data_IF_551647043178
#
_entry.id   IF_551647043178
#
_cell.length_a   1.000
_cell.length_b   1.000
_cell.length_c   1.000
_cell.angle_alpha   90.00
_cell.angle_beta   90.00
_cell.angle_gamma   90.00
#
_symmetry.space_group_name_H-M   'P 1'
#
loop_
_entity.id
_entity.type
_entity.pdbx_description
1 polymer ?
#
# COMPACT_ATOMS: atom_id res chain seq x y z
N UNK A 1 -4.57 0.81 17.50
CA UNK A 1 -3.25 -0.27 17.30
C UNK A 1 -2.17 1.20 17.05
N UNK A 2 -2.48 1.36 16.14
CA UNK A 2 -1.83 3.58 15.98
C UNK A 2 -1.04 4.04 16.74
N UNK A 3 -2.28 4.20 18.00
CA UNK A 3 -2.45 5.16 18.82
C UNK A 3 -1.58 4.52 19.92
N UNK A 4 -1.83 3.28 20.35
CA UNK A 4 -1.17 2.35 21.41
C UNK A 4 0.77 1.94 21.16
N UNK A 5 0.80 1.78 19.47
CA UNK A 5 2.43 1.68 19.05
C UNK A 5 3.18 2.78 19.57
N UNK A 6 2.25 4.61 19.10
CA UNK A 6 3.02 5.46 19.42
C UNK A 6 3.72 5.71 20.44
N UNK A 7 4.06 5.07 21.60
CA UNK A 7 5.03 5.53 22.60
C UNK A 7 5.92 4.39 22.62
N UNK A 8 5.74 2.59 21.81
CA UNK A 8 7.18 2.35 21.62
C UNK A 8 7.95 3.58 20.21
N UNK A 9 7.14 4.16 19.46
CA UNK A 9 7.76 4.68 18.32
C UNK A 9 8.52 6.12 18.86
N UNK A 10 7.82 6.75 19.92
CA UNK A 10 8.61 7.79 20.12
C UNK A 10 10.06 7.46 21.07
N UNK A 11 9.70 6.40 21.46
CA UNK A 11 11.57 5.83 22.28
C UNK A 11 12.41 5.60 21.04
N UNK A 12 11.79 5.36 19.68
CA UNK A 12 12.87 5.38 18.27
C UNK A 12 12.87 6.90 18.02
N UNK A 13 11.87 7.79 18.26
CA UNK A 13 12.17 8.85 17.64
C UNK A 13 11.44 9.02 16.19
N UNK A 14 10.75 7.99 15.55
CA UNK A 14 10.06 7.56 14.57
C UNK A 14 8.62 7.87 14.58
N UNK A 15 7.76 8.92 13.42
CA UNK A 15 6.46 9.11 13.38
C UNK A 15 5.76 7.62 12.80
N UNK A 16 5.09 6.90 13.83
CA UNK A 16 4.37 5.67 12.72
C UNK A 16 2.50 6.29 12.16
N UNK A 17 3.21 6.63 11.35
CA UNK A 17 1.88 6.44 10.16
C UNK A 17 0.69 4.97 9.74
N UNK A 18 0.29 5.82 8.80
CA UNK A 18 -0.89 4.67 8.79
C UNK A 18 -0.20 3.85 7.63
N UNK A 19 0.51 4.14 7.10
CA UNK A 19 1.44 3.54 5.06
C UNK A 19 2.30 2.15 5.96
N UNK A 20 2.74 2.19 7.31
CA UNK A 20 3.38 1.03 6.78
C UNK A 20 2.65 -0.22 7.58
N UNK A 21 1.27 0.02 8.16
CA UNK A 21 0.66 -0.99 8.17
C UNK A 21 0.16 -1.18 7.21
N UNK A 22 -0.16 -0.14 6.63
CA UNK A 22 -0.71 -0.73 4.83
C UNK A 22 0.08 -1.36 3.93
N UNK A 23 1.60 -1.28 3.97
CA UNK A 23 2.58 -1.85 3.35
C UNK A 23 2.14 -3.41 3.82
N UNK A 24 2.17 -3.64 5.15
CA UNK A 24 2.06 -5.00 5.55
C UNK A 24 1.15 -5.63 5.09
N UNK A 25 -0.10 -4.75 5.47
CA UNK A 25 -1.57 -5.76 4.87
C UNK A 25 -1.37 -5.96 3.48
N UNK A 26 -0.57 -4.91 2.48
CA UNK A 26 -0.28 -5.30 1.68
C UNK A 26 0.27 -6.06 0.69
N UNK A 27 1.35 -6.48 1.71
CA UNK A 27 2.53 -7.92 1.38
C UNK A 27 1.77 -8.96 2.03
N UNK A 28 0.96 -9.57 3.19
CA UNK A 28 0.49 -10.16 3.27
C UNK A 28 -0.74 -10.91 2.66
N UNK A 29 -1.40 -9.98 1.69
CA UNK A 29 -2.39 -10.33 1.07
C UNK A 29 -1.74 -10.96 -0.18
N UNK A 30 -0.72 -10.05 -1.11
CA UNK A 30 -0.04 -10.56 -1.83
C UNK A 30 0.80 -12.06 -1.82
N UNK A 31 1.20 -12.18 -0.67
CA UNK A 31 2.02 -13.59 -0.23
C UNK A 31 0.80 -14.83 -0.50
N UNK A 32 -0.45 -14.20 -0.31
CA UNK A 32 -2.08 -14.74 -0.61
C UNK A 32 -1.99 -15.24 -2.04
N UNK A 33 -2.11 -13.81 -2.47
CA UNK A 33 -2.96 -13.40 -3.92
C UNK A 33 -1.66 -13.52 -5.10
N UNK A 34 -0.61 -14.35 -5.36
CA UNK A 34 0.78 -13.74 -5.54
C UNK A 34 0.52 -13.71 -7.12
N UNK A 35 -0.50 -13.58 -8.13
CA UNK A 35 -1.32 -13.24 -9.22
C UNK A 35 -0.80 -11.67 -8.98
N UNK A 36 -1.68 -10.67 -8.40
CA UNK A 36 -1.26 -9.53 -8.26
C UNK A 36 0.38 -8.81 -8.48
N UNK A 37 1.62 -9.04 -7.23
CA UNK A 37 2.72 -9.19 -7.43
C UNK A 37 3.12 -9.48 -8.80
N UNK A 38 2.50 -9.49 -9.81
CA UNK A 38 2.94 -10.04 -11.00
C UNK A 38 3.60 -8.24 -11.94
N UNK A 39 4.42 -8.69 -12.83
CA UNK A 39 3.87 -7.91 -14.40
C UNK A 39 3.41 -8.95 -15.83
N UNK A 40 3.20 -8.18 -16.39
CA UNK A 40 3.15 -8.43 -17.87
C UNK A 40 4.04 -8.70 -18.96
N UNK A 41 4.42 -9.33 -19.10
CA UNK A 41 5.75 -9.22 -20.22
C UNK A 41 4.81 -9.23 -22.08
N UNK A 42 4.19 -7.94 -22.48
CA UNK A 42 3.66 -8.22 -23.64
C UNK A 42 4.26 -8.97 -24.51
N UNK A 43 5.93 -8.73 -24.64
CA UNK A 43 6.47 -9.05 -25.97
C UNK A 43 6.70 -11.00 -25.91
N UNK A 44 6.38 -10.93 -24.63
CA UNK A 44 6.25 -12.99 -24.86
C UNK A 44 5.19 -13.66 -24.61
N UNK A 45 4.12 -12.46 -23.84
CA UNK A 45 3.00 -12.65 -23.79
C UNK A 45 2.71 -13.84 -22.38
N UNK A 46 3.32 -13.19 -21.53
CA UNK A 46 3.61 -14.22 -20.09
C UNK A 46 3.57 -13.71 -19.29
N UNK A 47 2.68 -14.05 -18.08
CA UNK A 47 3.01 -13.23 -17.19
C UNK A 47 4.10 -13.46 -15.74
N UNK A 48 4.72 -12.87 -15.22
CA UNK A 48 5.91 -12.68 -14.38
C UNK A 48 5.77 -12.84 -13.24
N UNK A 49 5.45 -13.88 -12.70
CA UNK A 49 5.07 -13.55 -11.18
C UNK A 49 6.75 -13.26 -9.99
N UNK A 50 6.31 -12.11 -9.19
CA UNK A 50 7.78 -11.73 -8.53
C UNK A 50 7.09 -12.48 -7.17
N UNK A 51 8.52 -13.61 -6.66
CA UNK A 51 8.33 -13.32 -4.89
C UNK A 51 9.41 -12.38 -4.19
N UNK A 52 9.48 -11.23 -4.19
CA UNK A 52 10.12 -10.57 -4.06
C UNK A 52 8.94 -9.33 -3.42
N UNK A 53 8.86 -8.29 -2.56
CA UNK A 53 7.78 -7.39 -2.69
C UNK A 53 8.38 -5.54 -2.54
N UNK A 54 8.28 -5.23 -3.73
CA UNK A 54 9.08 -3.91 -3.46
C UNK A 54 7.53 -3.02 -3.82
N UNK A 55 7.40 -2.38 -2.92
CA UNK A 55 6.33 -1.49 -3.11
C UNK A 55 6.75 -0.03 -3.33
N UNK A 56 6.31 0.35 -4.78
CA UNK A 56 6.34 2.16 -5.03
C UNK A 56 5.35 2.73 -4.02
N UNK A 57 5.59 3.56 -3.63
CA UNK A 57 5.08 4.77 -3.21
C UNK A 57 4.38 5.84 -3.19
N UNK A 58 3.11 6.16 -3.82
CA UNK A 58 3.43 7.40 -4.67
C UNK A 58 3.16 8.79 -4.28
N UNK A 59 4.03 9.70 -3.96
CA UNK A 59 4.32 10.83 -3.13
C UNK A 59 4.41 12.20 -4.11
N UNK A 60 3.82 12.82 -3.62
CA UNK A 60 3.53 14.02 -3.85
C UNK A 60 4.45 15.14 -3.42
N UNK A 61 5.42 15.68 -4.80
CA UNK A 61 6.14 16.34 -4.69
C UNK A 61 5.83 18.08 -5.01
N UNK A 62 6.92 19.21 -4.95
CA UNK A 62 6.31 20.55 -5.56
C UNK A 62 6.43 20.52 -7.16
N UNK A 63 7.37 19.33 -7.95
CA UNK A 63 7.69 19.07 -9.23
C UNK A 63 6.28 17.95 -10.39
N UNK A 64 5.35 17.64 -8.98
CA UNK A 64 4.31 16.36 -9.47
C UNK A 64 4.68 15.49 -8.70
N UNK A 65 4.64 14.20 -9.02
CA UNK A 65 4.06 12.89 -8.74
C UNK A 65 5.16 11.99 -8.83
N UNK A 66 6.30 11.86 -7.97
CA UNK A 66 7.48 10.48 -7.60
C UNK A 66 6.74 9.88 -6.94
N UNK A 67 7.54 8.24 -7.47
CA UNK A 67 6.95 7.04 -7.07
C UNK A 67 8.64 5.96 -6.62
N UNK A 68 8.86 6.67 -5.39
CA UNK A 68 9.79 5.92 -4.44
C UNK A 68 9.60 4.00 -4.41
N UNK A 69 10.54 3.56 -4.37
CA UNK A 69 9.70 2.23 -4.38
C UNK A 69 10.73 2.01 -2.65
N UNK A 70 10.23 1.18 -1.42
CA UNK A 70 10.55 0.50 -0.64
C UNK A 70 10.47 -0.64 -0.62
N UNK A 71 11.80 -1.20 -0.65
CA UNK A 71 11.93 -2.70 -1.23
C UNK A 71 12.10 -3.82 -0.18
N UNK A 72 12.24 -5.20 -0.46
CA UNK A 72 11.70 -6.40 0.12
C UNK A 72 11.38 -6.02 1.48
N UNK A 73 10.08 -5.08 1.64
CA UNK A 73 8.86 -4.75 2.75
C UNK A 73 8.27 -5.75 3.56
N UNK A 74 8.33 -7.33 2.77
CA UNK A 74 8.15 -8.55 3.77
C UNK A 74 9.13 -8.85 4.85
N UNK A 75 10.45 -8.14 4.61
CA UNK A 75 11.38 -8.45 5.73
C UNK A 75 12.10 -7.23 6.35
N UNK A 76 11.04 -6.35 6.53
CA UNK A 76 11.36 -5.16 7.05
C UNK A 76 10.32 -4.83 8.82
N UNK A 77 11.02 -4.56 10.00
CA UNK A 77 9.59 -4.03 10.69
C UNK A 77 8.75 -3.04 10.13
N UNK A 78 7.85 -2.71 11.38
CA UNK A 78 6.68 -1.16 11.04
C UNK A 78 8.04 -0.12 11.37
N UNK A 79 8.66 -0.46 12.11
CA UNK A 79 9.81 0.76 12.80
C UNK A 79 10.50 1.20 11.56
N UNK A 80 11.21 0.44 11.06
CA UNK A 80 11.93 0.17 9.49
C UNK A 80 11.54 0.77 8.72
N UNK A 81 10.26 0.27 8.11
CA UNK A 81 9.02 0.77 7.11
C UNK A 81 9.17 2.30 7.28
N UNK A 82 8.48 2.64 8.64
CA UNK A 82 8.51 4.10 9.03
C UNK A 82 9.47 5.07 8.51
N UNK A 83 10.65 4.51 9.17
CA UNK A 83 12.08 5.59 8.73
C UNK A 83 12.12 5.27 7.76
N UNK A 84 12.64 4.27 6.43
CA UNK A 84 12.66 4.07 5.62
C UNK A 84 11.70 4.89 4.36
N UNK A 85 10.19 5.11 4.44
CA UNK A 85 9.51 5.31 3.75
C UNK A 85 9.59 7.41 4.43
N UNK A 86 9.90 7.77 5.48
CA UNK A 86 10.26 9.08 5.43
C UNK A 86 11.35 9.54 5.10
N UNK A 87 12.88 8.50 4.94
CA UNK A 87 14.13 9.36 4.58
C UNK A 87 13.51 9.18 2.85
N UNK A 88 12.80 7.91 2.04
CA UNK A 88 13.00 8.03 0.34
C UNK A 88 11.54 9.23 0.22
N UNK A 89 10.25 9.29 1.05
CA UNK A 89 9.60 10.70 0.37
C UNK A 89 10.63 11.99 0.86
N UNK A 90 11.41 12.23 1.81
CA UNK A 90 12.20 13.55 1.45
C UNK A 90 13.35 13.65 0.78
N UNK A 91 13.93 12.43 0.23
CA UNK A 91 14.78 12.08 -0.86
C UNK A 91 13.58 12.84 -2.18
N UNK A 92 12.52 12.61 -2.48
CA UNK A 92 11.81 12.53 -3.82
C UNK A 92 11.01 14.17 -3.50
N UNK A 93 11.01 15.01 -2.32
CA UNK A 93 10.42 16.17 -2.35
C UNK A 93 11.88 17.20 -2.73
N UNK A 94 13.07 16.98 -1.72
CA UNK A 94 14.17 17.30 -2.58
C UNK A 94 14.96 17.28 -3.31
N UNK A 95 14.15 16.42 -4.46
CA UNK A 95 14.92 15.99 -5.60
C UNK A 95 16.28 15.51 -5.46
N UNK A 96 16.61 14.74 -4.46
CA UNK A 96 17.72 14.21 -4.09
C UNK A 96 17.59 12.45 -4.38
N UNK A 97 16.14 11.79 -4.62
CA UNK A 97 15.88 10.65 -4.90
C UNK A 97 16.80 10.05 -6.01
N UNK A 98 17.64 8.98 -5.98
CA UNK A 98 18.60 7.97 -6.65
C UNK A 98 17.33 7.31 -7.62
N UNK A 99 18.40 7.22 -8.64
CA UNK A 99 17.39 6.33 -10.01
C UNK A 99 16.79 4.70 -8.98
N UNK A 100 17.77 4.29 -8.37
CA UNK A 100 17.32 2.82 -8.11
C UNK A 100 16.48 2.77 -7.19
N UNK A 101 16.06 4.01 -6.18
CA UNK A 101 15.18 4.15 -5.37
C UNK A 101 13.75 4.35 -5.96
N UNK A 102 13.77 4.45 -7.26
CA UNK A 102 12.54 4.68 -8.34
C UNK A 102 12.38 3.30 -9.17
N UNK A 103 13.02 2.55 -8.96
CA UNK A 103 13.13 1.40 -9.73
C UNK A 103 12.62 -0.43 -9.36
N UNK A 104 12.31 -1.09 -9.78
CA UNK A 104 11.99 -2.31 -9.58
C UNK A 104 10.75 -2.83 -8.38
N UNK A 105 9.84 -1.55 -8.43
CA UNK A 105 8.40 -1.70 -8.18
C UNK A 105 7.94 -3.17 -8.31
N UNK A 106 7.20 -3.57 -7.37
CA UNK A 106 6.29 -4.71 -7.94
C UNK A 106 4.66 -4.67 -7.80
N UNK A 107 4.33 -3.67 -6.58
CA UNK A 107 2.74 -3.17 -6.38
C UNK A 107 3.18 -1.87 -5.80
N UNK A 108 2.07 -1.02 -6.14
CA UNK A 108 1.99 0.49 -6.30
C UNK A 108 0.91 0.96 -4.97
N UNK A 109 1.23 1.56 -3.72
CA UNK A 109 0.21 2.24 -3.16
C UNK A 109 -0.04 3.66 -3.26
N UNK A 110 -0.88 3.90 -3.34
CA UNK A 110 -1.02 5.50 -3.54
C UNK A 110 -2.55 6.16 -2.46
N UNK A 111 -1.73 7.29 -1.89
CA UNK A 111 -2.35 7.88 -0.95
C UNK A 111 -2.70 9.21 -0.71
N UNK A 112 -3.68 9.12 -2.07
CA UNK A 112 -4.54 10.48 -2.27
C UNK A 112 -5.30 10.89 -1.09
N UNK A 113 -5.45 10.20 -0.33
CA UNK A 113 -6.53 10.47 1.22
C UNK A 113 -5.59 11.82 1.97
N UNK A 114 -4.15 11.39 2.03
CA UNK A 114 -3.59 12.90 2.66
C UNK A 114 -3.79 14.05 2.01
N UNK A 115 -4.21 14.24 0.95
CA UNK A 115 -4.73 15.30 0.63
C UNK A 115 -6.18 15.70 0.49
N UNK A 116 -7.20 14.66 0.31
CA UNK A 116 -8.13 14.68 1.13
C UNK A 116 -9.28 13.97 0.01
N UNK A 117 -9.42 13.07 -0.81
CA UNK A 117 -9.82 12.23 -1.79
C UNK A 117 -10.50 11.16 -1.43
N UNK A 118 -11.45 11.10 -1.50
CA UNK A 118 -12.47 9.91 -1.21
C UNK A 118 -12.08 8.41 -2.25
N UNK A 119 -12.72 8.45 -3.49
CA UNK A 119 -12.10 7.51 -4.20
C UNK A 119 -11.17 8.26 -5.71
N UNK A 120 -10.64 7.19 -6.22
CA UNK A 120 -9.97 7.80 -7.35
C UNK A 120 -9.86 6.69 -8.11
N UNK A 121 -9.37 6.15 -9.67
CA UNK A 121 -8.91 5.73 -10.40
C UNK A 121 -7.72 5.86 -10.79
N UNK A 122 -6.58 4.94 -9.89
CA UNK A 122 -5.17 5.38 -9.90
C UNK A 122 -4.51 4.42 -10.96
N UNK A 123 -4.12 5.38 -11.77
CA UNK A 123 -3.47 4.57 -13.42
C UNK A 123 -2.14 3.54 -12.93
N UNK A 124 -2.72 2.41 -13.39
CA UNK A 124 -1.09 1.30 -13.33
C UNK A 124 0.57 1.81 -13.95
N UNK A 125 0.98 1.60 -12.89
CA UNK A 125 2.88 2.22 -13.36
C UNK A 125 3.26 0.49 -13.79
N UNK A 126 3.48 0.53 -15.35
CA UNK A 126 4.04 -0.64 -15.87
C UNK A 126 5.48 -0.36 -15.50
N UNK A 127 5.38 -1.88 -15.74
CA UNK A 127 4.87 -2.94 -16.40
C UNK A 127 4.39 -3.60 -15.28
N UNK A 128 3.70 -3.19 -14.06
CA UNK A 128 2.76 -3.86 -12.58
C UNK A 128 1.44 -3.66 -13.16
N UNK A 129 0.91 -4.62 -12.76
CA UNK A 129 -1.10 -5.28 -12.99
C UNK A 129 -1.33 -4.79 -12.39
N UNK A 130 -1.22 -4.06 -11.11
CA UNK A 130 -2.35 -3.26 -9.70
C UNK A 130 -1.62 -2.39 -9.11
N UNK A 131 -2.33 -0.95 -8.54
CA UNK A 131 -2.02 -0.57 -7.83
C UNK A 131 -3.18 -0.29 -6.96
N UNK A 132 -2.62 -0.33 -5.43
CA UNK A 132 -3.92 0.21 -4.47
C UNK A 132 -3.87 1.93 -4.12
N UNK A 133 -5.31 2.15 -4.23
CA UNK A 133 -5.75 3.57 -3.87
C UNK A 133 -6.35 4.01 -2.49
N UNK A 134 -5.46 4.90 -2.00
CA UNK A 134 -6.26 5.20 -0.29
C UNK A 134 -6.91 6.31 -0.03
N UNK A 135 -7.96 6.20 0.07
CA UNK A 135 -8.79 7.90 0.11
C UNK A 135 -8.60 8.67 1.84
N UNK A 136 -9.49 9.39 1.93
CA UNK A 136 -8.91 9.87 3.55
C UNK A 136 -9.85 9.14 4.37
N UNK A 137 -9.19 8.99 5.99
CA UNK A 137 -10.47 8.32 6.58
C UNK A 137 -11.82 9.49 7.26
N UNK A 138 -12.79 8.91 7.26
CA UNK A 138 -13.87 9.41 7.18
C UNK A 138 -14.75 8.46 8.29
N UNK A 139 -14.97 9.72 9.31
CA UNK A 139 -16.44 8.95 10.50
C UNK A 139 -17.52 9.18 9.65
N UNK A 140 -18.06 8.37 9.61
CA UNK A 140 -19.87 8.07 9.21
C UNK A 140 -20.87 7.07 10.01
N UNK A 141 -21.73 7.48 10.03
CA UNK A 141 -22.83 6.51 10.68
C UNK A 141 -23.12 5.35 9.73
N UNK A 142 -22.93 3.93 10.22
CA UNK A 142 -23.22 2.90 9.03
C UNK A 142 -24.24 2.02 9.92
N UNK A 143 -25.14 0.90 9.15
CA UNK A 143 -25.20 -0.40 9.91
C UNK A 143 -24.11 -1.14 9.85
N UNK A 144 -23.96 -1.58 11.14
CA UNK A 144 -22.90 -2.72 11.95
C UNK A 144 -23.81 -3.53 12.78
N UNK A 145 -23.69 -4.64 12.15
CA UNK A 145 -24.71 -5.92 13.30
C UNK A 145 -25.80 -5.48 13.55
N UNK A 146 -26.75 -4.74 12.29
CA UNK A 146 -28.06 -4.15 12.79
C UNK A 146 -28.31 -3.34 13.73
N UNK A 147 -27.24 -2.43 14.14
CA UNK A 147 -27.28 -0.97 14.43
C UNK A 147 -26.73 0.09 14.04
N UNK A 148 -27.27 1.43 14.14
CA UNK A 148 -26.84 2.26 13.36
C UNK A 148 -25.12 2.29 14.44
N UNK A 149 -23.98 2.68 14.26
CA UNK A 149 -22.27 2.94 15.10
C UNK A 149 -21.98 4.26 13.98
N UNK A 150 -21.46 5.37 14.41
CA UNK A 150 -20.36 6.03 13.91
C UNK A 150 -19.06 4.98 13.71
N UNK A 151 -18.89 4.98 12.86
CA UNK A 151 -17.29 3.65 12.36
C UNK A 151 -16.84 5.05 11.58
N UNK A 152 -15.10 4.67 11.96
CA UNK A 152 -14.26 5.07 10.81
C UNK A 152 -14.18 4.06 9.13
N UNK A 153 -14.33 4.76 8.23
CA UNK A 153 -14.20 4.45 6.74
C UNK A 153 -12.68 4.44 6.64
N UNK A 154 -11.94 3.37 5.89
CA UNK A 154 -10.89 3.70 4.79
C UNK A 154 -11.67 3.38 3.54
N UNK A 155 -11.66 4.64 2.46
CA UNK A 155 -12.26 4.11 1.39
C UNK A 155 -10.77 3.58 0.42
N UNK A 156 -11.02 2.33 -0.21
CA UNK A 156 -10.00 1.68 -0.94
C UNK A 156 -10.46 1.82 -2.67
N UNK A 157 -9.26 1.67 -3.77
CA UNK A 157 -9.72 1.66 -5.05
C UNK A 157 -8.21 1.06 -5.44
N UNK A 158 -9.10 -0.24 -6.29
CA UNK A 158 -8.09 -0.85 -6.60
C UNK A 158 -8.00 -1.09 -8.11
N UNK A 159 -6.79 -0.58 -9.17
CA UNK A 159 -7.04 -0.96 -10.44
C UNK A 159 -6.50 -1.71 -10.53
N UNK A 160 -6.43 -2.85 -11.50
CA UNK A 160 -5.51 -3.78 -12.35
C UNK A 160 -6.18 -3.71 -13.48
N UNK A 161 -5.08 -4.98 -14.21
CA UNK A 161 -4.65 -5.31 -15.38
C UNK A 161 -5.51 -6.53 -15.80
N UNK A 162 -7.01 -6.21 -16.85
CA UNK A 162 -7.67 -6.73 -16.61
C UNK A 162 -7.20 -8.28 -17.60
N UNK A 163 -6.39 -7.91 -18.34
CA UNK A 163 -5.33 -8.78 -19.26
C UNK A 163 -4.50 -9.94 -18.20
N UNK A 164 -4.34 -9.53 -17.38
CA UNK A 164 -3.61 -10.18 -16.34
C UNK A 164 -4.68 -11.24 -15.32
N UNK A 165 -5.41 -10.60 -14.90
CA UNK A 165 -6.41 -10.47 -13.72
C UNK A 165 -7.46 -10.81 -13.64
N UNK A 166 -8.43 -11.33 -12.92
CA UNK A 166 -10.28 -11.39 -12.99
C UNK A 166 -10.30 -10.65 -11.96
N UNK A 167 -11.45 -9.87 -12.08
CA UNK A 167 -12.52 -9.04 -10.87
C UNK A 167 -12.66 -10.19 -9.81
N UNK A 168 -12.81 -11.03 -9.33
CA UNK A 168 -13.01 -11.86 -8.15
C UNK A 168 -11.78 -12.08 -7.74
N UNK A 169 -10.52 -12.96 -8.37
CA UNK A 169 -9.25 -12.29 -8.02
C UNK A 169 -8.70 -10.68 -7.01
N UNK A 170 -8.81 -10.10 -7.73
CA UNK A 170 -8.57 -8.95 -7.31
C UNK A 170 -9.63 -8.45 -6.33
N UNK A 171 -10.79 -8.92 -6.44
CA UNK A 171 -11.69 -8.40 -5.16
C UNK A 171 -11.40 -9.27 -3.95
N UNK A 172 -11.25 -10.76 -3.72
CA UNK A 172 -10.81 -11.64 -3.14
C UNK A 172 -9.25 -10.61 -2.06
N UNK A 173 -8.03 -10.52 -3.14
CA UNK A 173 -6.95 -9.68 -2.69
C UNK A 173 -7.15 -8.48 -2.17
N UNK A 174 -8.38 -7.58 -2.70
CA UNK A 174 -8.81 -6.32 -1.39
C UNK A 174 -9.28 -6.79 -0.47
N UNK A 175 -10.38 -7.72 -0.30
CA UNK A 175 -11.35 -8.04 0.71
C UNK A 175 -10.24 -8.71 2.08
N UNK A 176 -8.48 -9.61 1.44
CA UNK A 176 -7.92 -10.00 2.36
C UNK A 176 -6.97 -8.88 2.78
N UNK A 177 -6.85 -7.84 2.03
CA UNK A 177 -6.43 -6.16 2.65
C UNK A 177 -7.01 -5.73 3.75
N UNK A 178 -8.51 -6.07 3.50
CA UNK A 178 -9.55 -5.20 4.02
C UNK A 178 -9.44 -5.52 5.58
N UNK A 179 -9.42 -7.01 5.72
CA UNK A 179 -9.06 -8.17 6.87
C UNK A 179 -8.38 -7.74 7.61
N UNK A 180 -7.09 -7.54 6.98
CA UNK A 180 -5.90 -7.14 7.88
C UNK A 180 -5.90 -5.97 8.27
N UNK A 181 -6.54 -4.77 7.58
CA UNK A 181 -6.90 -3.34 7.69
C UNK A 181 -7.61 -3.11 9.28
N UNK A 182 -8.99 -4.10 8.90
CA UNK A 182 -9.53 -3.68 10.08
C UNK A 182 -9.11 -4.54 11.19
N UNK A 183 -8.66 -5.50 11.53
CA UNK A 183 -8.04 -5.97 12.46
C UNK A 183 -5.98 -6.20 12.07
N UNK A 184 -5.27 -5.13 12.21
CA UNK A 184 -4.13 -5.37 12.36
C UNK A 184 -3.13 -6.37 13.41
N UNK A 185 -3.79 -6.53 14.26
CA UNK A 185 -3.64 -7.39 15.29
C UNK A 185 -2.78 -8.90 14.30
N UNK A 186 -3.45 -9.02 13.28
CA UNK A 186 -3.67 -10.60 12.51
C UNK A 186 -2.38 -10.49 12.01
N UNK A 187 -1.49 -9.25 11.75
CA UNK A 187 -0.34 -8.81 11.05
C UNK A 187 1.14 -10.22 11.71
N UNK A 188 0.43 -10.00 13.01
CA UNK A 188 1.52 -10.94 13.80
C UNK A 188 1.63 -11.92 13.67
N UNK A 189 0.16 -12.66 13.28
CA UNK A 189 0.16 -14.14 12.94
C UNK A 189 1.14 -14.73 11.41
N UNK A 190 1.30 -13.21 10.82
CA UNK A 190 2.29 -13.58 9.71
C UNK A 190 3.47 -13.08 9.47
N UNK A 191 3.93 -12.32 10.21
CA UNK A 191 5.65 -12.00 10.55
C UNK A 191 6.53 -12.69 10.69
#
# INVERSE_FOLDING_TARGET
LRERSAEAAAVQQVHLTLLPFMMKAVVAALQQHPTLNASLDEAQQRLVLKRYYHLGIATDTPEGLIVPVVKTVDQKSLLTLASELAHLTELARTRRIALPDLQGGTFTISNYGAIGGIFATPMLLLPQVAILGVGKLLRKPVVYHEEIAVRTLLPLSLTFDHRALDGAEAQRFLNTVMTYLANPARLLLTL
#
